data_IF_896749324529
#
_entry.id   IF_896749324529
#
_cell.length_a   1.000
_cell.length_b   1.000
_cell.length_c   1.000
_cell.angle_alpha   90.00
_cell.angle_beta   90.00
_cell.angle_gamma   90.00
#
_symmetry.space_group_name_H-M   'P 1'
#
loop_
_entity.id
_entity.type
_entity.pdbx_description
1 polymer ?
#
# COMPACT_ATOMS: atom_id res chain seq x y z
N UNK A 1 -6.70 -2.41 -20.20
CA UNK A 1 -5.82 -1.12 -19.99
C UNK A 1 -5.24 -0.85 -19.21
N UNK A 2 -6.05 -1.45 -17.39
CA UNK A 2 -5.12 -1.31 -16.06
C UNK A 2 -4.74 -2.85 -15.77
N UNK A 3 -4.81 -3.79 -16.02
CA UNK A 3 -4.61 -4.91 -15.98
C UNK A 3 -3.45 -5.43 -15.48
N UNK A 4 -2.12 -4.80 -16.23
CA UNK A 4 -0.46 -4.34 -15.43
C UNK A 4 -0.56 -3.87 -14.25
N UNK A 5 -1.37 -2.95 -14.20
CA UNK A 5 -1.33 -2.08 -12.54
C UNK A 5 -1.57 -3.02 -11.46
N UNK A 6 -2.55 -3.33 -11.33
CA UNK A 6 -2.69 -4.93 -10.57
C UNK A 6 -3.37 -5.96 -10.79
N UNK A 7 -2.62 -6.60 -11.34
CA UNK A 7 -2.35 -8.09 -12.29
C UNK A 7 -3.47 -9.00 -11.30
N UNK A 8 -3.34 -9.11 -9.98
CA UNK A 8 -4.06 -10.02 -9.25
C UNK A 8 -5.44 -9.75 -8.72
N UNK A 9 -5.84 -8.97 -9.17
CA UNK A 9 -7.17 -7.60 -9.10
C UNK A 9 -7.96 -7.42 -10.08
N UNK A 10 -7.41 -6.59 -11.22
CA UNK A 10 -8.59 -5.96 -11.83
C UNK A 10 -8.72 -7.32 -13.03
N UNK A 11 -8.10 -8.12 -13.77
CA UNK A 11 -8.72 -9.46 -14.24
C UNK A 11 -9.80 -9.99 -13.48
N UNK A 12 -9.65 -10.17 -12.08
CA UNK A 12 -10.69 -10.85 -11.77
C UNK A 12 -12.12 -10.43 -11.19
N UNK A 13 -11.56 -8.99 -11.07
CA UNK A 13 -12.83 -7.78 -11.00
C UNK A 13 -13.65 -7.95 -12.39
N UNK A 14 -12.58 -7.46 -13.61
CA UNK A 14 -13.45 -8.01 -15.14
C UNK A 14 -14.05 -8.71 -15.37
N UNK A 15 -13.68 -10.20 -14.69
CA UNK A 15 -14.59 -11.16 -14.94
C UNK A 15 -15.95 -11.13 -13.93
N UNK A 16 -16.04 -10.60 -13.05
CA UNK A 16 -17.07 -10.42 -12.19
C UNK A 16 -18.31 -9.32 -12.92
N UNK A 17 -17.90 -8.15 -13.26
CA UNK A 17 -18.61 -7.26 -13.97
C UNK A 17 -18.86 -7.94 -15.60
N UNK A 18 -18.21 -8.53 -15.84
CA UNK A 18 -18.87 -9.12 -17.40
C UNK A 18 -19.61 -10.70 -17.06
N UNK A 19 -19.83 -11.27 -15.63
CA UNK A 19 -20.71 -12.40 -15.14
C UNK A 19 -22.46 -11.46 -14.82
N UNK A 20 -21.65 -10.17 -14.37
CA UNK A 20 -23.04 -9.87 -13.98
C UNK A 20 -23.77 -9.18 -15.19
N UNK A 21 -23.11 -8.43 -15.97
CA UNK A 21 -23.68 -7.76 -17.35
C UNK A 21 -24.25 -8.54 -18.06
N UNK A 22 -23.88 -10.62 -18.17
CA UNK A 22 -24.50 -11.58 -18.79
C UNK A 22 -25.95 -11.92 -18.35
N UNK A 23 -25.85 -11.49 -16.86
CA UNK A 23 -27.23 -12.64 -15.97
C UNK A 23 -28.09 -10.99 -16.53
N UNK A 24 -27.46 -10.39 -15.62
CA UNK A 24 -28.41 -9.23 -15.63
C UNK A 24 -27.77 -7.39 -16.31
N UNK A 25 -28.36 -7.87 -17.45
CA UNK A 25 -28.29 -6.67 -18.86
C UNK A 25 -28.07 -5.07 -18.09
N UNK A 26 -29.79 -4.77 -17.48
CA UNK A 26 -30.32 -3.82 -17.47
C UNK A 26 -29.72 -2.89 -16.32
N UNK A 27 -29.33 -4.12 -15.24
CA UNK A 27 -28.78 -3.09 -13.47
C UNK A 27 -27.54 -2.27 -13.60
N UNK A 28 -28.05 -1.05 -13.50
CA UNK A 28 -26.38 -0.14 -13.27
C UNK A 28 -25.12 -0.98 -12.74
N UNK A 29 -23.87 -0.64 -13.28
CA UNK A 29 -22.80 -1.32 -12.51
C UNK A 29 -21.44 -0.10 -12.43
N UNK A 30 -21.27 0.05 -11.00
CA UNK A 30 -20.61 1.08 -10.77
C UNK A 30 -19.32 1.14 -10.44
N UNK A 31 -18.20 1.02 -10.95
CA UNK A 31 -17.10 1.15 -10.47
C UNK A 31 -16.33 1.74 -9.46
N UNK A 32 -16.02 1.62 -8.22
CA UNK A 32 -14.93 2.41 -7.49
C UNK A 32 -13.92 1.96 -7.38
N UNK A 33 -13.07 2.75 -7.78
CA UNK A 33 -11.71 2.65 -8.07
C UNK A 33 -10.71 3.22 -6.59
N UNK A 34 -9.70 2.43 -6.38
CA UNK A 34 -9.33 2.16 -5.06
C UNK A 34 -7.68 3.25 -5.12
N UNK A 35 -7.54 3.68 -5.96
CA UNK A 35 -6.68 4.62 -6.44
C UNK A 35 -7.45 6.18 -6.65
N UNK A 36 -8.76 6.00 -6.47
CA UNK A 36 -9.19 7.28 -6.91
C UNK A 36 -8.86 8.89 -5.81
N UNK A 37 -8.77 7.83 -4.68
CA UNK A 37 -8.58 9.57 -3.61
C UNK A 37 -7.22 10.08 -3.58
N UNK A 38 -6.30 9.13 -3.85
CA UNK A 38 -5.02 9.53 -4.59
C UNK A 38 -4.57 10.59 -5.57
N UNK A 39 -5.54 10.81 -6.21
CA UNK A 39 -5.58 11.87 -7.23
C UNK A 39 -5.36 13.28 -6.70
N UNK A 40 -5.50 13.05 -5.92
CA UNK A 40 -5.15 14.83 -5.28
C UNK A 40 -3.75 14.61 -4.98
N UNK A 41 -2.94 14.19 -4.72
CA UNK A 41 -1.80 14.11 -4.53
C UNK A 41 -0.94 15.20 -5.74
N UNK A 42 0.28 15.88 -4.97
CA UNK A 42 0.85 17.15 -5.93
C UNK A 42 2.02 16.11 -6.86
N UNK A 43 2.25 16.91 -7.72
CA UNK A 43 3.30 16.20 -8.83
C UNK A 43 4.40 15.65 -8.24
N UNK A 44 5.19 16.31 -7.41
CA UNK A 44 6.36 15.98 -6.79
C UNK A 44 6.24 15.25 -5.59
N UNK A 45 4.84 14.76 -5.29
CA UNK A 45 4.98 13.67 -4.28
C UNK A 45 4.76 12.12 -5.38
N UNK A 46 3.89 12.20 -6.30
CA UNK A 46 3.10 10.92 -7.24
C UNK A 46 4.35 10.61 -7.66
N UNK A 47 5.87 11.37 -8.47
CA UNK A 47 6.60 11.40 -9.65
C UNK A 47 7.69 10.59 -9.11
N UNK A 48 8.02 9.28 -9.48
CA UNK A 48 9.71 8.81 -9.38
C UNK A 48 10.73 9.91 -10.00
N UNK A 49 11.97 9.12 -9.73
CA UNK A 49 12.85 10.48 -9.73
C UNK A 49 13.65 9.13 -10.86
N UNK A 50 13.36 9.09 -11.94
CA UNK A 50 13.70 8.37 -13.11
C UNK A 50 13.23 9.01 -14.76
N UNK A 51 13.90 8.75 -15.68
CA UNK A 51 13.44 9.77 -16.89
C UNK A 51 11.84 10.17 -16.98
N UNK A 52 11.66 11.23 -17.45
CA UNK A 52 10.69 11.63 -17.60
C UNK A 52 9.59 11.09 -18.08
N UNK A 53 10.28 10.50 -19.41
CA UNK A 53 9.95 9.79 -20.29
C UNK A 53 8.93 8.68 -19.82
N UNK A 54 9.10 7.96 -18.71
CA UNK A 54 8.49 6.73 -18.72
C UNK A 54 7.50 7.19 -17.92
N UNK A 55 7.20 8.30 -17.12
CA UNK A 55 5.65 8.81 -17.14
C UNK A 55 4.88 9.25 -18.22
N UNK A 56 5.30 9.43 -19.53
CA UNK A 56 4.71 9.88 -20.65
C UNK A 56 4.24 8.89 -20.93
N UNK A 57 5.56 7.92 -21.36
CA UNK A 57 4.93 6.73 -21.98
C UNK A 57 3.94 5.77 -21.35
N UNK A 58 4.10 5.50 -20.30
CA UNK A 58 3.92 4.18 -19.75
C UNK A 58 3.20 4.80 -18.63
N UNK A 59 2.94 5.93 -18.50
CA UNK A 59 2.24 6.63 -16.57
C UNK A 59 3.01 6.04 -15.49
N UNK A 60 4.02 5.53 -15.71
CA UNK A 60 4.95 5.33 -14.45
C UNK A 60 5.38 6.09 -13.71
N UNK A 61 4.35 6.27 -12.33
CA UNK A 61 4.15 7.04 -11.10
C UNK A 61 3.34 6.21 -10.02
N UNK A 62 3.48 6.99 -8.76
CA UNK A 62 2.81 6.65 -7.59
C UNK A 62 0.97 6.85 -7.72
N UNK A 63 0.38 5.81 -7.38
CA UNK A 63 -1.23 5.52 -7.51
C UNK A 63 -1.72 5.71 -6.51
N UNK A 64 -1.29 4.69 -5.41
CA UNK A 64 -1.56 4.56 -4.15
C UNK A 64 -2.71 3.23 -4.16
N UNK A 65 -3.27 2.83 -3.16
CA UNK A 65 -4.36 1.92 -3.28
C UNK A 65 -5.11 2.43 -1.66
N UNK A 66 -5.62 1.27 -1.19
CA UNK A 66 -6.42 1.59 0.17
C UNK A 66 -7.18 3.07 0.11
N UNK A 67 -7.51 3.68 -1.05
CA UNK A 67 -7.99 4.88 -1.50
C UNK A 67 -9.90 4.80 -0.78
N UNK A 68 -10.47 3.90 -1.20
CA UNK A 68 -12.08 3.96 -0.10
C UNK A 68 -11.56 3.90 0.85
N UNK A 69 -10.54 2.81 1.98
CA UNK A 69 -10.24 3.19 3.11
C UNK A 69 -9.95 4.41 3.66
N UNK A 70 -8.96 4.80 3.45
CA UNK A 70 -8.08 6.28 3.74
C UNK A 70 -9.68 7.79 3.57
N UNK A 71 -10.05 7.83 2.34
CA UNK A 71 -11.12 8.25 2.29
C UNK A 71 -12.03 8.20 3.07
N UNK A 72 -13.09 7.19 3.60
CA UNK A 72 -13.79 6.75 4.60
C UNK A 72 -13.51 7.19 6.27
N UNK A 73 -12.40 6.63 6.27
CA UNK A 73 -12.02 6.53 7.97
C UNK A 73 -11.36 8.39 8.14
N UNK A 74 -10.71 8.74 6.92
CA UNK A 74 -10.30 10.10 7.34
C UNK A 74 -11.68 11.20 7.49
N UNK A 75 -12.43 11.11 6.69
CA UNK A 75 -13.99 11.86 6.91
C UNK A 75 -14.42 10.98 8.33
N UNK A 76 -14.92 10.01 8.47
CA UNK A 76 -15.58 9.49 9.91
C UNK A 76 -14.80 10.12 11.19
N UNK A 77 -13.45 10.09 10.92
CA UNK A 77 -12.85 10.66 12.36
C UNK A 77 -13.37 12.14 12.90
N UNK A 78 -13.17 12.93 11.76
CA UNK A 78 -13.27 14.78 11.37
C UNK A 78 -14.71 13.91 12.24
N UNK A 79 -15.87 13.55 11.36
CA UNK A 79 -17.25 13.79 11.90
C UNK A 79 -17.54 12.96 13.80
N UNK A 80 -16.43 11.79 13.75
CA UNK A 80 -16.49 11.56 14.98
C UNK A 80 -15.77 12.34 16.86
N UNK A 81 -15.04 13.42 15.86
CA UNK A 81 -14.12 14.21 16.86
C UNK A 81 -14.92 15.71 17.00
N UNK A 82 -16.34 16.09 15.59
CA UNK A 82 -17.21 17.14 15.70
C UNK A 82 -15.64 18.11 14.86
N UNK A 83 -15.11 17.74 14.59
CA UNK A 83 -13.63 18.79 13.87
C UNK A 83 -14.17 18.82 12.60
N UNK A 84 -14.01 20.29 11.68
CA UNK A 84 -13.76 20.25 10.07
C UNK A 84 -12.94 19.58 9.27
N UNK A 85 -12.84 18.98 8.38
CA UNK A 85 -11.79 18.37 7.91
C UNK A 85 -10.58 19.52 6.92
N UNK A 86 -10.89 20.72 6.55
CA UNK A 86 -10.44 21.72 6.81
C UNK A 86 -9.66 21.88 7.76
N UNK A 87 -8.56 22.20 8.09
CA UNK A 87 -7.18 22.89 8.60
C UNK A 87 -6.37 21.55 9.42
N UNK A 88 -7.39 20.12 9.09
CA UNK A 88 -6.44 19.27 9.72
C UNK A 88 -5.59 18.48 8.75
N UNK A 89 -4.41 18.21 9.87
CA UNK A 89 -3.70 17.29 9.28
C UNK A 89 -3.65 15.40 9.54
N UNK A 90 -3.92 14.82 8.94
CA UNK A 90 -4.57 13.11 9.36
C UNK A 90 -3.66 12.19 8.53
N UNK A 91 -3.18 11.54 9.68
CA UNK A 91 -2.70 10.43 9.22
C UNK A 91 -3.42 9.10 9.14
N UNK A 92 -3.18 8.39 7.90
CA UNK A 92 -4.29 7.17 8.27
C UNK A 92 -3.43 5.59 8.31
N UNK A 93 -3.95 4.47 8.88
CA UNK A 93 -2.39 3.55 8.68
C UNK A 93 -3.79 2.63 8.66
N UNK A 94 -4.18 2.19 7.37
CA UNK A 94 -4.73 1.08 6.80
C UNK A 94 -3.92 -0.16 7.29
N UNK A 95 -3.79 -1.17 8.05
CA UNK A 95 -3.26 -2.50 8.33
C UNK A 95 -3.98 -3.50 8.74
N UNK A 96 -3.66 -4.05 7.47
CA UNK A 96 -4.01 -5.66 7.39
C UNK A 96 -3.29 -6.39 6.98
N UNK A 97 -3.55 -7.64 6.13
CA UNK A 97 -2.35 -8.64 5.10
C UNK A 97 -1.58 -7.66 4.16
N UNK A 98 -2.60 -6.81 3.47
CA UNK A 98 -1.74 -5.54 3.06
C UNK A 98 -1.93 -4.38 3.78
N UNK A 99 -0.91 -3.34 3.51
CA UNK A 99 -1.03 -2.60 4.38
C UNK A 99 -0.76 -1.02 4.08
N UNK A 100 -1.09 -0.07 4.09
CA UNK A 100 -0.49 1.46 3.35
C UNK A 100 -1.09 2.57 4.40
N UNK A 101 -0.18 3.58 4.36
CA UNK A 101 -0.32 5.28 5.20
C UNK A 101 -0.21 5.73 4.45
N UNK A 102 -1.44 7.16 4.54
CA UNK A 102 -2.17 7.70 3.78
C UNK A 102 -1.71 9.29 5.11
N UNK A 103 -1.01 10.43 3.79
CA UNK A 103 -1.34 11.82 4.77
C UNK A 103 -2.15 12.47 4.23
N UNK A 104 -2.93 13.02 4.73
CA UNK A 104 -4.12 13.62 4.27
C UNK A 104 -3.97 15.22 4.97
N UNK A 105 -4.35 15.99 4.28
CA UNK A 105 -4.60 17.78 4.47
C UNK A 105 -5.95 18.10 3.82
N UNK A 106 -6.53 18.69 4.57
CA UNK A 106 -7.96 19.36 4.53
C UNK A 106 -8.41 18.93 3.44
N UNK A 107 -8.54 17.35 4.31
CA UNK A 107 -9.69 16.19 3.08
C UNK A 107 -8.98 15.59 1.91
N UNK A 108 -7.90 16.24 1.26
CA UNK A 108 -7.68 15.39 0.46
C UNK A 108 -6.14 14.96 0.85
N UNK A 109 -5.87 14.08 -0.06
CA UNK A 109 -4.39 12.94 -0.13
C UNK A 109 -3.89 13.56 -0.53
N UNK A 110 -2.23 14.33 0.17
CA UNK A 110 -1.11 14.62 -0.27
C UNK A 110 0.04 13.72 -0.56
N UNK A 111 -0.03 12.13 -0.07
CA UNK A 111 0.74 11.36 -0.22
C UNK A 111 0.62 10.24 0.39
N UNK A 112 1.08 9.12 -0.17
CA UNK A 112 0.74 7.85 0.47
C UNK A 112 1.60 6.48 0.06
N UNK A 113 1.87 4.99 0.77
CA UNK A 113 3.06 4.68 0.90
C UNK A 113 2.95 3.61 -0.21
N UNK A 114 2.38 3.05 -0.77
CA UNK A 114 1.96 2.43 -1.65
C UNK A 114 2.44 2.86 -3.39
N UNK A 115 2.81 2.58 -4.41
CA UNK A 115 3.37 3.25 -5.42
C UNK A 115 2.70 2.58 -6.59
N UNK A 116 3.27 2.52 -7.96
CA UNK A 116 2.67 2.16 -9.04
C UNK A 116 1.78 0.87 -9.01
N UNK A 117 2.41 -0.42 -7.90
CA UNK A 117 1.65 -1.07 -7.70
C UNK A 117 1.39 -1.22 -6.02
N UNK A 118 0.56 -2.01 -5.52
CA UNK A 118 0.41 -1.95 -4.20
C UNK A 118 1.75 -3.01 -3.56
N UNK A 119 2.62 -2.73 -4.16
CA UNK A 119 3.88 -3.69 -3.35
C UNK A 119 5.08 -2.45 -2.52
N UNK A 120 5.15 -1.18 -3.01
CA UNK A 120 5.92 -0.37 -2.31
C UNK A 120 5.67 0.02 -1.15
N UNK A 121 6.31 0.66 -0.47
CA UNK A 121 5.93 0.97 1.00
C UNK A 121 5.84 0.15 2.46
N UNK A 122 5.04 -0.58 3.16
CA UNK A 122 5.36 -0.97 4.20
C UNK A 122 5.27 -2.43 3.98
N UNK A 123 6.36 -3.05 5.00
CA UNK A 123 6.65 -4.45 5.53
C UNK A 123 5.25 -4.92 5.49
N UNK A 124 4.27 -5.90 4.77
CA UNK A 124 2.90 -6.70 4.75
C UNK A 124 3.26 -7.96 5.00
N UNK A 125 2.07 -8.62 5.50
CA UNK A 125 2.30 -10.21 5.82
C UNK A 125 3.14 -10.97 4.77
N UNK A 126 3.15 -10.54 3.53
CA UNK A 126 3.83 -11.51 2.11
C UNK A 126 4.82 -10.31 1.57
N UNK A 127 4.62 -9.51 1.41
CA UNK A 127 4.86 -8.70 0.64
C UNK A 127 6.33 -7.49 1.40
N UNK A 128 6.89 -7.42 0.38
CA UNK A 128 8.68 -6.80 1.11
C UNK A 128 8.43 -5.55 1.19
N UNK A 129 7.31 -4.16 0.99
CA UNK A 129 7.52 -3.22 1.55
C UNK A 129 8.90 -2.68 0.23
N UNK A 130 9.41 -1.83 0.82
CA UNK A 130 10.44 -0.85 0.76
C UNK A 130 11.74 -1.96 0.33
N UNK A 131 12.46 -2.14 -0.68
CA UNK A 131 13.42 -2.54 -1.13
C UNK A 131 14.44 -1.41 -2.07
N UNK A 132 15.49 -1.55 -1.80
CA UNK A 132 16.67 -0.85 -2.45
C UNK A 132 16.66 -1.44 -4.22
N UNK A 133 16.45 -0.72 -5.39
CA UNK A 133 16.23 -1.57 -6.46
C UNK A 133 17.35 -2.29 -7.18
N UNK A 134 18.56 -1.34 -6.41
CA UNK A 134 19.92 -2.78 -6.72
C UNK A 134 20.15 -3.81 -5.96
N UNK A 135 19.33 -3.88 -5.00
CA UNK A 135 19.20 -5.51 -4.46
C UNK A 135 18.08 -6.16 -5.01
N UNK A 136 17.30 -5.75 -5.67
CA UNK A 136 15.99 -6.36 -6.52
C UNK A 136 17.20 -7.02 -8.01
N UNK A 137 17.90 -6.28 -8.45
CA UNK A 137 18.43 -6.93 -9.55
C UNK A 137 20.08 -8.14 -9.27
N UNK A 138 20.20 -7.39 -7.86
CA UNK A 138 21.12 -8.57 -7.14
C UNK A 138 20.53 -9.60 -7.01
N UNK A 139 19.19 -10.06 -6.45
CA UNK A 139 18.35 -11.09 -6.41
C UNK A 139 18.49 -11.79 -7.36
N UNK A 140 17.79 -11.06 -8.21
CA UNK A 140 17.49 -12.20 -9.70
C UNK A 140 18.37 -12.19 -10.71
N UNK A 141 19.69 -12.12 -10.44
CA UNK A 141 20.91 -12.61 -11.11
C UNK A 141 21.67 -13.70 -10.15
N UNK A 142 21.49 -13.34 -8.85
CA UNK A 142 22.08 -14.69 -8.01
C UNK A 142 21.12 -15.93 -7.99
N UNK A 143 20.11 -15.45 -8.13
CA UNK A 143 18.69 -17.21 -7.67
C UNK A 143 18.44 -17.34 -9.36
N UNK A 144 18.91 -16.60 -10.23
CA UNK A 144 18.79 -16.68 -11.60
C UNK A 144 16.93 -16.60 -12.18
N UNK A 145 16.10 -15.62 -11.58
CA UNK A 145 15.04 -15.21 -11.44
C UNK A 145 14.86 -14.31 -12.66
N UNK A 146 13.61 -14.42 -13.28
CA UNK A 146 12.80 -13.73 -14.09
C UNK A 146 12.28 -13.18 -13.70
N UNK A 147 11.42 -11.91 -14.40
CA UNK A 147 10.76 -10.90 -14.01
C UNK A 147 9.41 -11.48 -13.38
N UNK A 148 9.10 -12.51 -13.52
CA UNK A 148 7.89 -13.33 -12.81
C UNK A 148 8.45 -13.85 -11.36
N UNK A 149 9.80 -14.65 -11.64
CA UNK A 149 9.80 -14.77 -10.37
C UNK A 149 10.42 -13.81 -9.44
N UNK A 150 11.17 -12.61 -9.39
CA UNK A 150 11.25 -11.64 -8.41
C UNK A 150 10.21 -11.30 -8.04
N UNK A 151 8.88 -11.02 -8.83
CA UNK A 151 7.27 -10.58 -8.76
C UNK A 151 6.63 -11.31 -7.35
N UNK A 152 7.12 -12.78 -7.53
CA UNK A 152 6.70 -13.77 -6.77
C UNK A 152 7.13 -13.84 -5.53
N UNK A 153 8.94 -13.60 -5.64
CA UNK A 153 9.54 -13.35 -4.49
C UNK A 153 8.95 -12.47 -3.66
N UNK A 154 8.97 -11.48 -4.31
CA UNK A 154 8.53 -9.94 -3.77
C UNK A 154 7.13 -9.82 -2.98
N UNK A 155 5.99 -10.17 -3.60
CA UNK A 155 4.40 -10.22 -3.46
C UNK A 155 4.07 -11.38 -2.74
N UNK A 156 4.91 -12.55 -2.68
CA UNK A 156 4.47 -13.48 -1.82
C UNK A 156 4.84 -14.39 -1.42
N UNK A 157 6.25 -14.17 -0.85
CA UNK A 157 7.14 -14.95 0.07
C UNK A 157 8.13 -14.48 1.01
N UNK A 158 7.72 -12.75 0.71
CA UNK A 158 8.52 -11.75 1.72
C UNK A 158 7.89 -11.44 2.89
N UNK A 159 7.73 -10.45 3.41
CA UNK A 159 7.23 -9.50 4.45
C UNK A 159 7.48 -10.17 5.88
N UNK A 160 6.41 -10.24 6.75
CA UNK A 160 6.74 -11.28 8.06
C UNK A 160 6.63 -12.60 7.61
N UNK A 161 5.56 -13.23 6.97
CA UNK A 161 6.56 -14.08 6.74
C UNK A 161 7.60 -14.38 5.96
N UNK A 162 8.28 -13.78 4.99
CA UNK A 162 9.52 -14.27 4.24
C UNK A 162 10.70 -13.91 5.95
N UNK A 163 10.69 -13.03 6.73
CA UNK A 163 11.35 -13.23 7.59
C UNK A 163 11.24 -14.00 8.91
N UNK A 164 10.08 -13.85 9.09
CA UNK A 164 9.86 -14.71 10.66
C UNK A 164 10.17 -16.99 10.29
N UNK A 165 9.39 -16.66 8.41
CA UNK A 165 9.47 -18.00 8.61
C UNK A 165 8.10 -19.06 8.90
N UNK A 166 7.40 -18.18 9.86
CA UNK A 166 6.42 -18.59 10.65
C UNK A 166 5.03 -18.70 9.83
N UNK A 167 4.73 -17.53 9.71
CA UNK A 167 3.43 -17.10 8.93
C UNK A 167 3.11 -15.45 8.66
N UNK A 168 1.97 -15.21 7.69
CA UNK A 168 1.79 -13.90 7.55
C UNK A 168 0.78 -13.33 8.47
N UNK A 169 0.50 -14.47 9.20
CA UNK A 169 -0.84 -13.62 10.32
C UNK A 169 -0.21 -13.45 11.51
N UNK A 170 -0.45 -12.16 12.01
CA UNK A 170 0.09 -11.28 13.26
C UNK A 170 -0.06 -12.06 14.67
N UNK A 171 -1.35 -12.52 14.59
CA UNK A 171 -1.97 -13.56 15.67
C UNK A 171 -0.80 -14.74 16.16
N UNK A 172 -0.09 -15.03 14.97
CA UNK A 172 0.80 -16.33 14.27
C UNK A 172 2.17 -16.28 14.68
N UNK A 173 2.42 -14.74 14.46
CA UNK A 173 3.30 -14.66 14.47
C UNK A 173 3.70 -13.61 16.10
N UNK A 174 2.81 -13.02 16.54
CA UNK A 174 3.18 -13.06 18.02
C UNK A 174 2.50 -13.88 18.98
N UNK A 175 2.35 -14.59 18.62
CA UNK A 175 2.62 -16.53 19.56
C UNK A 175 4.03 -16.79 19.30
N UNK A 176 4.47 -16.46 18.31
CA UNK A 176 5.75 -17.51 18.15
C UNK A 176 6.56 -16.01 18.52
N UNK A 177 6.68 -15.26 18.78
CA UNK A 177 7.30 -13.86 19.69
C UNK A 177 7.53 -14.79 20.97
N UNK A 178 5.86 -14.91 21.25
CA UNK A 178 6.26 -15.32 22.91
C UNK A 178 6.50 -16.66 23.29
N UNK A 179 7.00 -17.45 22.52
CA UNK A 179 7.33 -18.03 22.79
C UNK A 179 8.90 -18.56 22.03
N UNK A 180 9.82 -16.79 21.97
CA UNK A 180 11.11 -16.79 22.46
C UNK A 180 11.47 -17.04 20.62
N UNK A 181 10.73 -16.70 19.51
CA UNK A 181 11.51 -17.28 17.94
C UNK A 181 11.96 -16.49 17.56
N UNK A 182 13.21 -15.96 17.85
CA UNK A 182 14.05 -14.90 17.45
C UNK A 182 13.68 -14.32 16.00
N UNK A 183 13.68 -15.11 14.72
CA UNK A 183 12.96 -14.45 13.19
C UNK A 183 11.68 -13.85 13.76
N UNK A 184 10.46 -14.13 14.78
CA UNK A 184 9.42 -13.78 14.72
C UNK A 184 9.39 -12.43 15.51
N UNK A 185 10.34 -12.11 16.50
CA UNK A 185 10.80 -11.24 17.23
C UNK A 185 11.42 -10.25 16.28
N UNK A 186 12.59 -10.47 15.47
CA UNK A 186 12.97 -9.64 14.12
C UNK A 186 11.80 -9.34 13.29
N UNK A 187 10.52 -10.16 12.82
CA UNK A 187 9.72 -9.78 11.94
C UNK A 187 8.96 -8.41 12.42
N UNK A 188 8.33 -8.68 13.83
CA UNK A 188 7.71 -7.56 14.80
C UNK A 188 8.05 -6.86 14.53
N UNK A 189 9.61 -6.62 15.28
CA UNK A 189 10.44 -5.30 15.57
C UNK A 189 10.61 -4.53 13.98
N UNK A 190 10.82 -5.22 12.63
CA UNK A 190 11.39 -4.66 11.32
C UNK A 190 9.54 -4.25 10.86
N UNK A 191 8.16 -4.72 11.50
CA UNK A 191 7.16 -4.57 11.05
C UNK A 191 6.79 -2.80 11.71
N UNK A 192 6.77 -2.96 13.37
CA UNK A 192 6.44 -1.78 14.07
C UNK A 192 7.61 -0.41 13.21
N UNK A 193 8.48 -0.79 13.05
CA UNK A 193 9.66 0.35 12.84
C UNK A 193 9.31 0.94 11.86
N UNK A 194 8.88 -0.02 10.34
CA UNK A 194 8.05 0.63 9.54
C UNK A 194 7.38 1.34 9.66
N UNK A 195 6.50 1.22 9.93
CA UNK A 195 4.55 2.38 10.09
C UNK A 195 5.18 3.48 10.86
N UNK A 196 6.72 3.08 12.53
CA UNK A 196 6.69 4.37 12.94
C UNK A 196 7.80 5.02 12.13
N UNK A 197 8.58 4.96 10.77
CA UNK A 197 9.22 5.55 9.87
C UNK A 197 7.95 6.37 9.25
N UNK A 198 7.32 5.91 8.59
CA UNK A 198 6.27 5.95 7.57
C UNK A 198 5.51 7.37 8.70
N UNK A 199 4.84 7.37 9.40
CA UNK A 199 4.05 8.44 10.38
C UNK A 199 5.17 9.23 10.26
N UNK A 200 6.41 8.99 10.76
CA UNK A 200 7.29 10.07 10.91
C UNK A 200 7.66 11.17 9.70
N UNK A 201 7.86 10.39 9.02
CA UNK A 201 7.73 11.14 7.55
C UNK A 201 6.60 11.78 6.79
N UNK A 202 5.58 11.12 6.86
CA UNK A 202 4.65 11.93 6.82
C UNK A 202 3.68 13.17 8.24
N UNK A 203 4.25 13.30 9.27
CA UNK A 203 4.43 14.00 9.80
C UNK A 203 5.25 15.51 9.46
N UNK A 204 6.31 15.13 9.11
CA UNK A 204 7.20 15.80 8.61
C UNK A 204 6.72 16.67 7.13
N UNK A 205 5.84 15.77 6.28
CA UNK A 205 5.79 16.09 4.87
C UNK A 205 4.35 17.00 5.08
N UNK A 206 3.38 16.63 5.92
CA UNK A 206 2.23 17.65 6.32
C UNK A 206 3.07 19.00 7.10
N UNK A 207 3.75 18.91 7.79
CA UNK A 207 4.53 20.05 9.09
C UNK A 207 3.55 19.63 10.07
N UNK A 208 3.67 18.74 10.63
CA UNK A 208 2.71 18.09 11.77
C UNK A 208 1.56 17.26 11.48
N UNK A 209 1.03 16.80 12.48
CA UNK A 209 0.00 15.88 12.78
C UNK A 209 -1.12 16.37 13.90
N UNK A 210 -2.11 16.50 13.51
CA UNK A 210 -2.92 16.85 14.01
C UNK A 210 -3.99 15.07 14.74
N UNK A 211 -4.02 14.03 13.48
CA UNK A 211 -4.68 12.83 14.36
C UNK A 211 -3.88 11.53 12.96
N UNK A 212 -4.06 10.58 13.89
CA UNK A 212 -2.99 9.35 13.30
C UNK A 212 -4.46 8.64 13.98
N UNK A 213 -4.54 7.79 12.81
CA UNK A 213 -6.13 6.72 13.13
C UNK A 213 -5.11 5.83 12.63
N UNK A 214 -5.80 4.59 13.01
CA UNK A 214 -5.22 2.66 12.69
C UNK A 214 -6.30 2.11 12.88
#
# INVERSE_FOLDING_TARGET
ACNDLAPLHNPANLKGVNAVSAILPNIPQVGVFDTAFHQTMPDYAYMYAIPYEMYEKYGVRRYGFHGTSHRYVSKRVCEFLGVNPVGQKIITCHIGNGGSIAAIKDGKCIDTTMGLTPLEGLMMGTRSGDIDAGAVTFIMEKEGLNTTGISNLLNKKSGVLGISGVSSDMRELLAACANGNERAILAEKMYYYRIKKYIGAYAAALGGVDIILF
#
